data_IF_874264276250
#
_entry.id   IF_874264276250
#
_cell.length_a   1.000
_cell.length_b   1.000
_cell.length_c   1.000
_cell.angle_alpha   90.00
_cell.angle_beta   90.00
_cell.angle_gamma   90.00
#
_symmetry.space_group_name_H-M   'P 1'
#
loop_
_entity.id
_entity.type
_entity.pdbx_description
1 polymer ?
#
# COMPACT_ATOMS: atom_id res chain seq x y z
N UNK A 1 6.24 -11.93 -6.17
CA UNK A 1 5.18 -11.43 -6.23
C UNK A 1 4.16 -11.77 -5.13
N UNK A 2 4.11 -12.16 -4.53
CA UNK A 2 2.80 -13.11 -3.70
C UNK A 2 2.73 -11.22 -2.57
N UNK A 3 3.63 -10.59 -2.24
CA UNK A 3 3.02 -9.15 -0.91
C UNK A 3 2.22 -8.74 -1.80
N UNK A 4 2.69 -8.39 -3.40
CA UNK A 4 1.72 -7.71 -4.03
C UNK A 4 0.46 -7.91 -3.97
N UNK A 5 0.29 -9.26 -4.51
CA UNK A 5 -0.87 -9.49 -4.49
C UNK A 5 -1.99 -9.77 -2.66
N UNK A 6 -0.93 -9.99 -1.93
CA UNK A 6 -1.45 -9.54 -0.76
C UNK A 6 -2.11 -8.34 -0.64
N UNK A 7 -0.99 -7.38 -0.53
CA UNK A 7 -1.42 -6.16 -0.45
C UNK A 7 -2.64 -5.71 -1.41
N UNK A 8 -2.87 -6.30 -2.65
CA UNK A 8 -4.30 -5.78 -3.62
C UNK A 8 -5.42 -6.57 -2.93
N UNK A 9 -5.39 -7.78 -2.24
CA UNK A 9 -6.54 -8.14 -1.18
C UNK A 9 -6.74 -7.71 -0.45
N UNK A 10 -5.59 -7.14 0.54
CA UNK A 10 -6.08 -6.05 1.55
C UNK A 10 -6.94 -5.55 1.26
N UNK A 11 -6.22 -4.34 0.15
CA UNK A 11 -6.98 -3.55 -0.18
C UNK A 11 -8.05 -3.23 -1.03
N UNK A 12 -8.71 -4.26 -1.15
CA UNK A 12 -9.89 -4.48 -2.00
C UNK A 12 -10.73 -4.88 -0.81
N UNK A 13 -10.50 -5.68 -0.22
CA UNK A 13 -11.33 -6.14 1.39
C UNK A 13 -11.33 -4.82 2.03
N UNK A 14 -10.49 -3.75 2.28
CA UNK A 14 -10.90 -2.75 3.00
C UNK A 14 -11.32 -1.49 2.36
N UNK A 15 -11.80 -1.65 1.18
CA UNK A 15 -12.02 -0.61 0.11
C UNK A 15 -11.44 0.34 0.17
N UNK A 16 -9.92 -0.31 -0.19
CA UNK A 16 -9.18 1.14 -0.23
C UNK A 16 -7.99 1.49 -0.79
N UNK A 17 -7.42 2.17 -1.35
CA UNK A 17 -6.31 2.73 -1.92
C UNK A 17 -5.49 2.34 -1.40
N UNK A 18 -3.81 1.92 -2.18
CA UNK A 18 -2.66 1.57 -1.66
C UNK A 18 -1.78 1.56 -3.30
N UNK A 19 -0.88 2.27 -2.59
CA UNK A 19 0.49 2.53 -3.28
C UNK A 19 1.76 1.23 -3.33
N UNK A 20 1.66 1.32 -4.96
CA UNK A 20 3.19 0.20 -5.16
C UNK A 20 4.52 1.42 -5.31
N UNK A 21 5.61 1.15 -4.41
CA UNK A 21 6.88 1.74 -4.63
C UNK A 21 7.93 0.36 -5.63
N UNK A 22 8.34 0.78 -6.23
CA UNK A 22 9.31 0.08 -6.97
C UNK A 22 10.93 0.77 -7.70
N UNK A 23 11.56 -0.17 -8.04
CA UNK A 23 13.04 0.13 -8.54
C UNK A 23 12.96 0.00 -10.15
N UNK A 24 12.03 -0.28 -10.66
CA UNK A 24 11.92 -0.62 -12.07
C UNK A 24 10.43 -0.74 -12.80
N UNK A 25 10.38 0.84 -13.03
CA UNK A 25 9.41 0.92 -13.51
C UNK A 25 8.42 -0.14 -14.67
N UNK A 26 8.94 -0.24 -15.67
CA UNK A 26 8.31 -1.24 -16.36
C UNK A 26 8.12 -2.29 -16.23
N UNK A 27 8.93 -2.95 -15.86
CA UNK A 27 8.73 -4.69 -15.65
C UNK A 27 8.04 -4.46 -14.29
N UNK A 28 7.79 -3.87 -13.18
CA UNK A 28 6.80 -4.11 -12.03
C UNK A 28 4.93 -3.22 -13.25
N UNK A 29 5.16 -2.74 -13.93
CA UNK A 29 3.62 -3.05 -14.34
C UNK A 29 3.18 -3.96 -14.88
N UNK A 30 4.49 -4.82 -15.95
CA UNK A 30 4.17 -5.84 -16.76
C UNK A 30 4.20 -6.93 -15.90
N UNK A 31 4.59 -7.15 -14.73
CA UNK A 31 4.29 -8.00 -14.01
C UNK A 31 3.19 -7.84 -13.12
N UNK A 32 2.42 -7.01 -12.95
CA UNK A 32 1.72 -6.50 -11.93
C UNK A 32 0.17 -6.59 -12.90
N UNK A 33 0.38 -6.47 -14.55
CA UNK A 33 -0.87 -6.98 -15.39
C UNK A 33 -0.91 -8.10 -15.26
N UNK A 34 0.58 -8.71 -15.44
CA UNK A 34 0.20 -10.00 -15.68
C UNK A 34 -0.10 -10.73 -14.28
N UNK A 35 -0.33 -10.72 -12.67
CA UNK A 35 -0.82 -11.12 -11.31
C UNK A 35 -1.81 -10.99 -11.52
N UNK A 36 -3.21 -9.16 -12.17
CA UNK A 36 -3.85 -9.24 -12.14
C UNK A 36 -4.94 -10.08 -13.19
N UNK A 37 -4.02 -10.56 -14.39
CA UNK A 37 -4.95 -10.98 -15.60
C UNK A 37 -5.30 -12.41 -15.09
N UNK A 38 -3.84 -13.07 -15.15
CA UNK A 38 -3.29 -14.81 -14.31
C UNK A 38 -3.88 -15.05 -13.04
N UNK A 39 -3.54 -14.47 -12.05
CA UNK A 39 -3.72 -14.79 -10.71
C UNK A 39 -5.19 -14.09 -10.14
N UNK A 40 -5.50 -12.99 -10.10
CA UNK A 40 -7.04 -12.40 -9.76
C UNK A 40 -8.21 -12.90 -11.16
N UNK A 41 -7.65 -13.01 -12.27
CA UNK A 41 -8.87 -13.00 -13.07
C UNK A 41 -9.51 -12.09 -13.44
N UNK A 42 -8.82 -10.87 -14.04
CA UNK A 42 -9.31 -9.45 -14.40
C UNK A 42 -9.33 -9.59 -15.62
N UNK A 43 -10.40 -9.19 -16.39
CA UNK A 43 -10.12 -9.31 -17.97
C UNK A 43 -8.86 -8.07 -18.15
N UNK A 44 -8.59 -7.78 -19.52
CA UNK A 44 -7.42 -6.85 -19.63
C UNK A 44 -8.20 -5.87 -20.21
N UNK A 45 -9.33 -5.66 -20.65
CA UNK A 45 -10.33 -4.41 -20.59
C UNK A 45 -10.57 -3.70 -19.34
N UNK A 46 -10.91 -4.67 -18.04
CA UNK A 46 -11.14 -3.94 -16.46
C UNK A 46 -9.74 -3.08 -15.92
N UNK A 47 -8.71 -3.33 -16.84
CA UNK A 47 -7.45 -2.89 -16.32
C UNK A 47 -7.01 -1.68 -16.94
N UNK A 48 -6.68 -0.56 -15.94
CA UNK A 48 -6.22 0.63 -17.09
C UNK A 48 -4.79 1.08 -16.84
N UNK A 49 -4.16 1.30 -17.89
CA UNK A 49 -3.16 2.11 -17.31
C UNK A 49 -3.19 4.01 -17.80
N UNK A 50 -2.65 4.44 -16.71
CA UNK A 50 -2.96 6.09 -17.17
C UNK A 50 -1.77 6.82 -16.95
N UNK A 51 -1.47 7.67 -17.51
CA UNK A 51 -0.36 8.70 -16.98
C UNK A 51 -0.61 9.56 -16.36
N UNK A 52 -0.67 9.74 -15.17
CA UNK A 52 -1.19 11.14 -14.74
C UNK A 52 -0.52 12.12 -15.02
N UNK A 53 0.73 12.51 -14.93
CA UNK A 53 1.68 13.37 -15.49
C UNK A 53 1.20 13.82 -16.69
N UNK A 54 1.49 12.52 -17.68
CA UNK A 54 0.64 13.57 -19.47
C UNK A 54 -0.60 13.98 -19.41
N UNK A 55 -2.05 13.60 -18.91
CA UNK A 55 -3.38 13.94 -18.90
C UNK A 55 -3.51 15.42 -17.95
N UNK A 56 -2.28 15.42 -16.78
CA UNK A 56 -2.86 16.86 -16.18
C UNK A 56 -1.98 18.11 -16.72
N UNK A 57 -0.85 17.75 -17.04
CA UNK A 57 0.45 18.74 -17.94
C UNK A 57 -1.01 19.95 -19.18
N UNK A 58 -1.30 18.61 -20.04
CA UNK A 58 -2.85 19.21 -20.75
C UNK A 58 -4.05 19.77 -20.07
N UNK A 59 -3.94 19.83 -18.54
CA UNK A 59 -4.88 20.73 -17.84
C UNK A 59 -5.94 20.38 -17.55
N UNK A 60 -6.44 18.84 -18.24
CA UNK A 60 -7.63 18.26 -18.11
C UNK A 60 -7.44 16.90 -17.21
N UNK A 61 -8.16 17.65 -16.21
CA UNK A 61 -9.02 16.20 -15.41
C UNK A 61 -10.25 15.21 -16.05
N UNK A 62 -10.88 16.22 -16.95
CA UNK A 62 -11.71 15.30 -17.52
C UNK A 62 -11.08 14.36 -18.65
N UNK A 63 -9.90 14.71 -19.37
CA UNK A 63 -9.17 13.62 -19.76
C UNK A 63 -8.55 12.62 -19.08
N UNK A 64 -8.30 12.91 -17.74
CA UNK A 64 -8.13 11.44 -16.68
C UNK A 64 -9.04 10.60 -16.65
N UNK A 65 -10.28 11.77 -16.21
CA UNK A 65 -11.19 10.25 -15.92
C UNK A 65 -11.88 9.83 -17.17
N UNK A 66 -11.78 10.37 -18.30
CA UNK A 66 -12.15 9.84 -19.57
C UNK A 66 -11.13 8.45 -19.87
N UNK A 67 -10.38 7.98 -19.06
CA UNK A 67 -9.22 7.22 -19.84
C UNK A 67 -9.62 5.98 -18.76
N UNK A 68 -10.11 6.40 -17.11
CA UNK A 68 -10.59 5.38 -16.50
C UNK A 68 -12.42 4.96 -16.57
N UNK A 69 -12.60 5.24 -17.15
CA UNK A 69 -14.19 4.90 -17.79
C UNK A 69 -14.19 4.23 -18.67
N UNK A 70 -15.05 3.46 -18.95
CA UNK A 70 -15.85 2.61 -19.78
C UNK A 70 -17.25 3.27 -20.05
N UNK A 71 -17.42 3.02 -21.22
CA UNK A 71 -19.38 3.36 -21.88
C UNK A 71 -19.80 1.81 -21.76
N UNK A 72 -20.77 1.71 -20.88
CA UNK A 72 -21.19 0.14 -21.04
C UNK A 72 -22.99 0.32 -21.81
N UNK A 73 -23.20 -0.33 -22.73
CA UNK A 73 -23.92 0.03 -23.77
C UNK A 73 -25.37 -0.53 -23.53
N UNK A 74 -25.07 -1.93 -22.30
CA UNK A 74 -26.34 -2.49 -21.93
C UNK A 74 -27.20 -1.51 -20.89
N UNK A 75 -26.54 -0.77 -19.91
CA UNK A 75 -26.86 0.17 -19.22
C UNK A 75 -27.58 1.81 -20.08
N UNK A 76 -26.49 2.51 -20.97
CA UNK A 76 -26.17 3.05 -21.65
C UNK A 76 -25.55 4.21 -20.20
N UNK A 77 -24.80 3.99 -19.55
CA UNK A 77 -23.85 4.53 -18.14
C UNK A 77 -22.44 4.05 -18.97
N UNK A 78 -21.77 5.28 -18.24
CA UNK A 78 -20.30 5.48 -17.54
C UNK A 78 -20.25 4.45 -16.58
N UNK A 79 -19.10 3.46 -16.81
CA UNK A 79 -18.60 2.57 -15.72
C UNK A 79 -16.84 3.48 -15.38
N UNK A 80 -16.70 2.88 -14.03
CA UNK A 80 -15.21 3.03 -13.84
C UNK A 80 -14.30 1.44 -14.38
N UNK A 81 -13.49 1.19 -15.04
CA UNK A 81 -12.27 0.39 -14.90
C UNK A 81 -12.29 -0.81 -13.28
N UNK A 82 -11.99 -1.79 -12.96
CA UNK A 82 -11.87 -2.39 -12.00
C UNK A 82 -10.92 -2.13 -10.97
N UNK A 83 -9.71 -2.07 -12.02
CA UNK A 83 -8.08 -1.79 -11.33
C UNK A 83 -7.62 -0.84 -12.27
N UNK A 84 -6.94 0.40 -11.94
CA UNK A 84 -6.58 1.83 -12.60
C UNK A 84 -5.40 2.23 -11.99
N UNK A 85 -4.21 1.78 -13.03
CA UNK A 85 -2.88 1.96 -12.39
C UNK A 85 -2.56 3.39 -12.92
N UNK A 86 -1.68 4.29 -11.70
CA UNK A 86 -1.77 5.28 -12.24
C UNK A 86 0.17 5.62 -12.14
N UNK A 87 0.54 6.05 -13.44
CA UNK A 87 1.91 6.48 -13.42
C UNK A 87 2.47 8.15 -13.78
N UNK A 88 3.56 7.97 -13.04
CA UNK A 88 4.42 9.44 -12.63
C UNK A 88 3.29 10.51 -11.79
N UNK A 89 2.48 9.74 -11.05
CA UNK A 89 2.12 10.99 -10.38
C UNK A 89 2.93 11.32 -9.00
N UNK A 90 3.97 11.19 -9.14
CA UNK A 90 5.67 11.59 -8.08
C UNK A 90 5.95 12.62 -9.28
N UNK A 91 5.74 12.40 -10.26
CA UNK A 91 6.76 13.52 -10.98
C UNK A 91 6.07 14.79 -11.15
N UNK A 92 4.65 15.21 -10.56
CA UNK A 92 3.56 16.55 -10.57
C UNK A 92 4.07 17.37 -9.78
N UNK A 93 4.24 18.53 -10.34
CA UNK A 93 3.91 20.02 -9.40
C UNK A 93 3.17 19.67 -7.87
N UNK A 94 3.47 20.18 -6.81
CA UNK A 94 2.26 20.19 -5.85
C UNK A 94 0.96 21.28 -6.14
N UNK A 95 0.83 22.22 -7.09
CA UNK A 95 -0.23 22.55 -7.74
C UNK A 95 -1.00 21.81 -8.21
N UNK A 96 -0.44 21.26 -9.42
CA UNK A 96 -1.11 19.77 -10.08
C UNK A 96 -1.99 18.93 -9.17
N UNK A 97 -1.04 18.62 -8.30
CA UNK A 97 -1.60 17.39 -7.10
C UNK A 97 -2.69 18.17 -6.43
N UNK A 98 -2.51 19.71 -6.02
CA UNK A 98 -3.48 20.20 -4.80
C UNK A 98 -5.40 20.46 -5.64
N UNK A 99 -4.34 20.89 -6.62
CA UNK A 99 -5.43 21.43 -7.79
C UNK A 99 -6.18 20.64 -8.65
N UNK A 100 -5.70 19.19 -9.19
CA UNK A 100 -6.16 18.35 -10.08
C UNK A 100 -6.57 16.79 -9.25
N UNK A 101 -5.20 16.53 -8.83
CA UNK A 101 -6.00 15.04 -7.96
C UNK A 101 -6.63 15.49 -6.13
N UNK A 102 -5.88 16.09 -5.95
CA UNK A 102 -7.24 16.01 -4.68
C UNK A 102 -8.54 15.97 -4.49
N UNK A 103 -8.96 16.97 -5.67
CA UNK A 103 -10.40 17.13 -5.31
C UNK A 103 -11.25 16.30 -6.11
N UNK A 104 -10.21 15.60 -7.36
CA UNK A 104 -10.91 14.18 -8.25
C UNK A 104 -10.94 13.14 -7.06
N UNK A 105 -9.60 12.89 -6.48
CA UNK A 105 -9.97 11.61 -5.35
C UNK A 105 -11.03 12.01 -3.97
N UNK A 106 -11.23 12.98 -3.89
CA UNK A 106 -12.71 13.46 -2.96
C UNK A 106 -13.99 13.25 -3.34
N UNK A 107 -13.85 13.59 -5.00
CA UNK A 107 -14.81 13.08 -5.90
C UNK A 107 -15.28 11.85 -5.66
N UNK A 108 -14.03 10.73 -6.07
CA UNK A 108 -14.50 9.34 -5.48
C UNK A 108 -14.93 9.22 -4.98
N UNK A 109 -14.16 9.43 -3.50
CA UNK A 109 -14.52 9.09 -1.98
C UNK A 109 -16.27 9.14 -1.72
N UNK A 110 -16.64 9.96 -2.64
CA UNK A 110 -18.24 10.59 -2.21
C UNK A 110 -18.87 9.22 -2.58
N UNK A 111 -18.54 8.47 -3.40
CA UNK A 111 -19.25 7.47 -3.27
C UNK A 111 -19.33 5.89 -2.32
N UNK A 112 -18.23 6.42 -1.24
CA UNK A 112 -17.80 5.60 0.17
C UNK A 112 -19.17 5.96 1.24
N UNK A 113 -19.92 6.54 1.00
CA UNK A 113 -21.09 7.28 2.21
C UNK A 113 -21.77 6.39 2.44
N UNK A 114 -22.09 6.01 3.77
CA UNK A 114 -23.00 4.91 4.38
C UNK A 114 -24.40 4.72 3.34
N UNK A 115 -24.46 5.44 2.69
CA UNK A 115 -25.82 5.21 1.73
C UNK A 115 -25.46 4.83 0.39
N UNK A 116 -24.28 5.52 0.00
CA UNK A 116 -23.74 4.35 -1.39
C UNK A 116 -23.23 3.00 -1.12
N UNK A 117 -22.84 2.69 0.59
CA UNK A 117 -23.09 1.23 0.21
C UNK A 117 -24.24 0.81 0.56
N UNK A 118 -25.01 1.02 1.16
CA UNK A 118 -26.73 0.34 0.97
C UNK A 118 -26.80 0.04 -0.43
N UNK A 119 -26.39 1.16 -1.78
CA UNK A 119 -26.66 0.75 -2.75
C UNK A 119 -25.61 0.94 -3.78
N UNK A 120 -25.68 -0.28 -4.08
CA UNK A 120 -24.25 -0.34 -5.11
C UNK A 120 -24.74 0.22 -6.32
N UNK A 121 -25.75 1.08 -6.77
CA UNK A 121 -26.19 1.65 -8.05
C UNK A 121 -25.77 2.59 -7.49
N UNK A 122 -25.45 3.14 -6.72
CA UNK A 122 -24.61 4.73 -6.37
C UNK A 122 -24.22 5.10 -7.62
N UNK A 123 -24.92 6.47 -8.45
CA UNK A 123 -24.18 7.03 -9.91
C UNK A 123 -23.33 7.91 -8.38
N UNK A 124 -22.36 8.71 -9.23
CA UNK A 124 -21.63 10.09 -8.39
C UNK A 124 -21.25 10.94 -9.76
N UNK A 125 -21.29 12.01 -9.51
CA UNK A 125 -20.72 13.24 -10.13
C UNK A 125 -19.52 13.33 -10.21
N UNK A 126 -18.58 12.86 -11.03
CA UNK A 126 -17.20 12.90 -11.13
C UNK A 126 -16.89 14.03 -12.51
N UNK A 127 -15.99 15.08 -12.00
CA UNK A 127 -15.89 16.03 -12.94
C UNK A 127 -17.58 16.49 -13.75
N UNK A 128 -17.35 15.92 -15.75
CA UNK A 128 -18.51 16.15 -16.20
C UNK A 128 -18.94 15.30 -16.45
N UNK A 129 -18.87 13.71 -16.02
CA UNK A 129 -19.42 12.30 -16.34
C UNK A 129 -20.00 12.42 -14.91
N UNK A 130 -21.43 11.20 -15.06
CA UNK A 130 -22.03 10.40 -14.05
C UNK A 130 -21.52 8.90 -14.29
N UNK A 131 -21.05 8.60 -13.22
CA UNK A 131 -20.42 7.42 -13.25
C UNK A 131 -20.94 6.05 -12.21
N UNK A 132 -20.40 4.48 -12.99
CA UNK A 132 -21.17 3.86 -11.69
C UNK A 132 -19.53 3.11 -11.14
N UNK A 133 -19.80 2.92 -9.98
CA UNK A 133 -18.33 2.35 -9.54
C UNK A 133 -18.44 0.99 -9.31
N UNK A 134 -17.41 0.09 -9.77
CA UNK A 134 -17.78 -1.38 -9.73
C UNK A 134 -17.48 -1.54 -8.06
N UNK A 135 -17.89 -2.91 -8.05
CA UNK A 135 -17.45 -3.39 -6.32
C UNK A 135 -16.22 -4.15 -6.25
N UNK A 136 -15.39 -4.24 -7.47
CA UNK A 136 -13.94 -4.57 -7.46
C UNK A 136 -13.22 -3.36 -8.09
N UNK A 137 -13.36 -1.75 -7.61
CA UNK A 137 -12.29 -0.51 -7.88
C UNK A 137 -11.35 -0.30 -6.52
N UNK A 138 -10.42 -0.18 -7.78
CA UNK A 138 -8.99 0.12 -6.99
C UNK A 138 -8.19 0.90 -7.51
N UNK A 139 -7.85 1.92 -7.23
CA UNK A 139 -6.18 2.99 -7.81
C UNK A 139 -5.48 2.55 -7.11
N UNK A 140 -4.30 2.20 -8.10
CA UNK A 140 -3.08 1.77 -7.35
C UNK A 140 -1.95 2.55 -8.16
N UNK A 141 -1.30 3.63 -7.79
CA UNK A 141 -0.17 4.43 -8.44
C UNK A 141 0.83 4.05 -7.96
N UNK A 142 1.50 3.67 -9.05
CA UNK A 142 3.21 3.02 -9.26
C UNK A 142 3.99 4.20 -8.92
N UNK A 143 4.64 4.33 -8.35
CA UNK A 143 5.78 5.19 -7.51
C UNK A 143 7.14 4.65 -7.58
N UNK A 144 8.70 5.15 -8.06
CA UNK A 144 9.63 5.00 -7.94
C UNK A 144 10.52 5.63 -6.96
N UNK A 145 10.67 4.30 -6.35
CA UNK A 145 11.43 4.08 -4.83
C UNK A 145 12.26 5.12 -4.95
N UNK A 146 13.04 5.87 -5.23
CA UNK A 146 14.19 6.89 -5.41
C UNK A 146 13.46 8.09 -5.57
N UNK A 147 12.51 8.04 -5.99
CA UNK A 147 11.68 9.28 -5.48
C UNK A 147 10.39 9.31 -5.17
N UNK A 148 10.75 8.32 -4.23
CA UNK A 148 9.22 8.14 -3.32
C UNK A 148 8.50 9.10 -2.46
N UNK A 149 9.61 9.84 -1.70
CA UNK A 149 9.12 10.86 -0.83
C UNK A 149 10.25 12.39 -0.44
N UNK A 150 9.70 13.41 -1.46
CA UNK A 150 9.78 14.44 -1.13
C UNK A 150 8.54 15.26 -1.76
N UNK A 151 7.89 14.75 -2.63
CA UNK A 151 6.94 15.18 -3.80
C UNK A 151 5.54 15.16 -3.80
N UNK A 152 4.78 14.34 -3.07
CA UNK A 152 3.71 13.59 -2.79
C UNK A 152 2.95 15.03 -1.75
N UNK A 153 2.22 15.52 -2.17
CA UNK A 153 1.14 16.33 -1.29
C UNK A 153 0.34 15.85 -0.26
N UNK A 154 0.81 15.93 0.69
CA UNK A 154 0.33 15.18 1.83
C UNK A 154 -0.95 15.06 2.24
N UNK A 155 -1.85 15.86 1.50
CA UNK A 155 -3.34 15.80 1.60
C UNK A 155 -4.03 14.47 0.74
N UNK A 156 -3.09 14.88 -0.33
CA UNK A 156 -3.18 13.13 -1.91
C UNK A 156 -2.62 12.12 -1.48
N UNK A 157 -1.43 12.21 -0.21
CA UNK A 157 -0.62 11.04 0.12
C UNK A 157 -1.89 10.70 1.21
N UNK A 158 -2.58 11.19 2.05
CA UNK A 158 -3.83 10.55 2.95
C UNK A 158 -4.85 9.77 2.40
N UNK A 159 -4.69 9.73 1.16
CA UNK A 159 -5.84 9.39 0.69
C UNK A 159 -5.49 7.67 0.11
N UNK A 160 -4.57 7.17 -0.05
CA UNK A 160 -3.71 6.13 -0.06
C UNK A 160 -3.32 5.77 1.34
N UNK A 161 -3.60 4.22 1.62
CA UNK A 161 -3.85 3.47 2.98
C UNK A 161 -2.68 3.21 3.41
N UNK A 162 -2.01 2.37 2.44
CA UNK A 162 -0.41 2.09 2.71
C UNK A 162 0.34 1.99 1.74
N UNK A 163 1.71 1.91 1.57
CA UNK A 163 2.62 1.41 0.11
C UNK A 163 3.01 -0.11 0.41
N UNK A 164 3.41 -0.50 -0.13
CA UNK A 164 3.66 -1.84 -0.72
C UNK A 164 4.81 -1.67 -1.96
N UNK A 165 6.11 -2.00 -1.04
CA UNK A 165 7.58 -1.85 -1.59
C UNK A 165 7.32 -3.56 -2.45
N UNK A 166 7.98 -3.29 -3.77
CA UNK A 166 8.45 -4.26 -4.68
C UNK A 166 9.22 -3.84 -5.42
N UNK A 167 10.66 -4.32 -4.50
CA UNK A 167 11.70 -3.99 -5.84
C UNK A 167 12.12 -5.72 -6.47
N UNK A 168 12.14 -5.19 -7.83
CA UNK A 168 12.68 -6.29 -9.00
C UNK A 168 14.39 -6.31 -8.87
N UNK A 169 14.70 -7.96 -8.42
CA UNK A 169 15.58 -7.90 -9.08
C UNK A 169 16.28 -8.49 -10.00
N UNK A 170 15.42 -10.00 -9.91
CA UNK A 170 15.42 -10.85 -11.15
C UNK A 170 14.67 -11.70 -12.40
N UNK A 171 14.32 -12.15 -13.10
CA UNK A 171 13.53 -12.70 -13.31
C UNK A 171 12.83 -13.93 -13.30
N UNK A 172 13.67 -14.35 -11.50
CA UNK A 172 13.17 -15.22 -10.79
C UNK A 172 11.93 -14.99 -9.84
N UNK A 173 11.75 -13.31 -10.00
CA UNK A 173 10.60 -12.76 -8.87
C UNK A 173 9.26 -13.08 -10.02
N UNK A 174 9.58 -13.44 -10.73
CA UNK A 174 8.34 -14.04 -11.82
C UNK A 174 7.78 -15.84 -11.30
N UNK A 175 8.53 -16.38 -10.88
CA UNK A 175 7.88 -18.12 -9.95
C UNK A 175 7.51 -17.97 -8.44
N UNK A 176 7.45 -17.04 -8.27
CA UNK A 176 7.05 -17.51 -6.39
C UNK A 176 5.38 -17.47 -7.20
N UNK A 177 5.43 -19.04 -6.80
CA UNK A 177 3.53 -19.49 -6.74
C UNK A 177 3.25 -18.54 -5.67
N UNK A 178 2.08 -18.22 -6.61
CA UNK A 178 0.78 -17.15 -5.79
C UNK A 178 -0.12 -18.70 -5.96
N UNK A 179 -1.07 -18.70 -4.42
CA UNK A 179 -2.16 -19.42 -4.54
C UNK A 179 -2.92 -19.39 -5.13
N UNK A 180 -3.41 -19.92 -6.16
CA UNK A 180 -4.41 -19.37 -7.47
C UNK A 180 -5.83 -19.83 -7.12
N UNK A 181 -6.57 -18.44 -6.66
CA UNK A 181 -7.88 -19.03 -6.37
C UNK A 181 -8.80 -18.75 -7.67
N UNK A 182 -9.45 -19.93 -7.72
CA UNK A 182 -10.36 -20.30 -9.13
C UNK A 182 -11.60 -18.98 -8.91
N UNK A 183 -12.00 -18.20 -8.28
CA UNK A 183 -13.36 -17.28 -8.51
C UNK A 183 -12.63 -16.14 -7.36
N UNK A 184 -11.70 -15.45 -7.40
CA UNK A 184 -11.11 -14.32 -7.29
C UNK A 184 -11.86 -13.46 -6.39
N UNK A 185 -12.73 -13.15 -7.10
CA UNK A 185 -13.87 -11.62 -6.72
C UNK A 185 -14.62 -12.28 -5.58
N UNK A 186 -15.27 -13.83 -6.54
CA UNK A 186 -16.23 -14.01 -5.27
C UNK A 186 -15.35 -14.20 -3.71
N UNK A 187 -14.23 -14.44 -3.58
CA UNK A 187 -13.42 -14.67 -2.42
C UNK A 187 -13.27 -13.19 -1.52
N UNK A 188 -12.93 -12.67 -2.44
CA UNK A 188 -12.77 -11.09 -2.00
C UNK A 188 -13.96 -10.35 -1.35
N UNK A 189 -15.00 -10.64 -2.13
CA UNK A 189 -16.78 -10.47 -1.46
C UNK A 189 -16.46 -11.05 -0.69
N UNK A 190 -16.90 -12.04 -0.47
CA UNK A 190 -16.91 -12.57 0.65
C UNK A 190 -16.11 -12.67 2.21
N UNK A 191 -14.88 -12.98 2.00
CA UNK A 191 -14.34 -12.01 2.85
C UNK A 191 -14.27 -10.47 3.62
N UNK A 192 -15.21 -9.61 2.74
CA UNK A 192 -15.39 -8.67 2.61
C UNK A 192 -16.91 -8.27 3.53
N UNK A 193 -17.53 -8.76 3.11
CA UNK A 193 -19.03 -8.86 3.54
C UNK A 193 -19.31 -10.00 4.77
N UNK A 194 -18.41 -10.85 4.41
CA UNK A 194 -19.10 -11.70 5.74
C UNK A 194 -17.96 -12.25 6.86
N UNK A 195 -16.78 -12.48 6.39
CA UNK A 195 -15.76 -12.49 7.34
C UNK A 195 -15.13 -11.63 8.03
N UNK A 196 -14.83 -10.40 7.85
CA UNK A 196 -14.05 -9.53 8.09
C UNK A 196 -15.29 -8.92 9.25
N UNK A 197 -16.26 -8.39 9.09
CA UNK A 197 -17.60 -7.98 9.86
C UNK A 197 -17.39 -8.76 11.32
N UNK A 198 -16.68 -10.78 11.56
CA UNK A 198 -16.85 -11.39 12.22
C UNK A 198 -15.62 -10.63 13.34
N UNK A 199 -14.62 -9.92 12.91
CA UNK A 199 -13.22 -10.22 13.34
C UNK A 199 -13.42 -9.14 14.26
N UNK A 200 -12.96 -10.07 15.91
CA UNK A 200 -13.13 -9.34 16.85
C UNK A 200 -11.72 -8.31 17.33
N UNK A 201 -11.98 -7.26 17.25
CA UNK A 201 -10.48 -6.51 17.98
C UNK A 201 -11.46 -6.00 19.23
N UNK A 202 -10.20 -6.53 20.32
CA UNK A 202 -10.54 -5.98 21.65
C UNK A 202 -10.74 -4.42 22.21
N UNK A 203 -11.05 -4.01 23.33
CA UNK A 203 -10.74 -2.77 24.00
C UNK A 203 -9.28 -2.51 24.13
N UNK A 204 -8.32 -3.96 24.52
CA UNK A 204 -6.94 -3.93 24.82
C UNK A 204 -6.55 -3.93 23.29
N UNK A 205 -6.83 -3.90 22.17
CA UNK A 205 -6.27 -3.97 21.05
C UNK A 205 -6.49 -2.79 20.56
N UNK A 206 -7.49 -2.09 20.91
CA UNK A 206 -7.66 -0.18 20.46
C UNK A 206 -6.55 0.65 21.48
N UNK A 207 -7.03 0.31 22.60
CA UNK A 207 -5.63 0.94 23.60
C UNK A 207 -3.80 0.90 22.86
N UNK A 208 -3.87 -0.52 22.43
CA UNK A 208 -2.55 -0.80 21.77
C UNK A 208 -2.19 0.05 20.86
N UNK A 209 -3.43 0.17 19.90
CA UNK A 209 -3.24 1.14 18.62
C UNK A 209 -3.32 2.49 18.90
N UNK A 210 -4.02 2.94 19.66
CA UNK A 210 -3.77 4.53 20.61
C UNK A 210 -2.47 4.56 20.88
N UNK A 211 -1.62 3.72 21.73
CA UNK A 211 -0.31 3.78 22.30
C UNK A 211 0.53 3.80 20.83
N UNK A 212 0.88 3.11 20.13
CA UNK A 212 1.61 2.99 18.81
C UNK A 212 1.35 4.86 18.11
N UNK A 213 0.28 5.06 17.87
CA UNK A 213 -0.01 6.23 17.19
C UNK A 213 0.37 7.51 18.10
N UNK A 214 0.33 7.47 19.61
CA UNK A 214 0.96 8.50 19.84
C UNK A 214 2.05 8.56 20.30
N UNK A 215 2.60 7.48 20.70
CA UNK A 215 4.55 6.97 20.26
C UNK A 215 4.79 7.26 19.60
N UNK A 216 4.52 6.85 18.36
CA UNK A 216 5.09 7.37 16.86
C UNK A 216 4.75 9.06 16.72
N UNK A 217 3.81 9.59 17.16
CA UNK A 217 4.16 11.19 17.12
C UNK A 217 4.55 11.81 18.05
N UNK A 218 5.07 11.47 19.33
CA UNK A 218 6.29 11.68 20.44
C UNK A 218 7.89 10.94 19.95
N UNK A 219 7.74 10.10 19.16
CA UNK A 219 9.15 9.77 18.43
C UNK A 219 9.66 11.38 17.89
N UNK A 220 11.24 11.32 18.40
CA UNK A 220 12.26 12.06 17.99
C UNK A 220 12.00 12.59 16.50
N UNK A 221 11.75 11.42 15.35
CA UNK A 221 12.00 11.82 14.01
C UNK A 221 10.37 12.31 13.48
N UNK A 222 9.18 12.42 14.37
CA UNK A 222 7.89 13.17 14.12
C UNK A 222 7.77 14.36 15.25
N UNK A 223 8.37 14.24 16.33
CA UNK A 223 7.98 15.19 16.86
C UNK A 223 8.61 17.04 16.31
N UNK A 224 10.21 16.63 15.90
CA UNK A 224 10.90 17.86 15.93
C UNK A 224 11.08 18.05 14.44
N UNK A 225 10.06 17.26 13.30
CA UNK A 225 9.65 17.38 11.87
C UNK A 225 8.36 18.54 11.75
N UNK A 226 7.82 18.66 10.98
CA UNK A 226 6.74 19.72 10.45
C UNK A 226 5.46 18.47 10.74
N UNK A 227 4.61 19.47 11.22
CA UNK A 227 3.60 19.31 11.75
C UNK A 227 2.55 17.76 10.55
N UNK A 228 3.45 18.14 9.01
CA UNK A 228 2.21 17.45 8.53
C UNK A 228 3.59 16.47 8.12
N UNK A 229 4.50 16.04 8.70
CA UNK A 229 5.15 14.48 8.69
C UNK A 229 4.44 13.33 9.87
N UNK A 230 3.19 13.95 10.58
CA UNK A 230 3.16 13.28 11.43
C UNK A 230 1.91 12.55 11.37
N UNK A 231 1.56 11.53 11.74
CA UNK A 231 0.29 10.18 11.52
C UNK A 231 -1.15 11.15 12.23
N UNK A 232 -1.91 11.18 10.67
CA UNK A 232 -3.39 11.89 11.46
C UNK A 232 -3.84 10.94 12.20
N UNK A 233 -5.48 11.57 12.98
CA UNK A 233 -6.03 10.90 14.29
C UNK A 233 -6.81 9.52 13.42
N UNK A 234 -6.87 9.59 11.75
CA UNK A 234 -7.46 8.90 10.83
C UNK A 234 -6.53 7.53 10.91
N UNK A 235 -5.49 7.53 11.34
CA UNK A 235 -4.74 6.05 11.12
C UNK A 235 -5.25 5.87 12.41
N UNK A 236 -5.47 5.86 13.93
CA UNK A 236 -6.25 4.60 14.44
C UNK A 236 -7.32 3.73 13.91
N UNK A 237 -8.31 4.47 12.98
CA UNK A 237 -8.98 3.74 12.44
C UNK A 237 -8.59 2.68 11.33
N UNK A 238 -7.47 3.38 10.56
CA UNK A 238 -6.93 2.71 9.20
C UNK A 238 -6.15 1.26 9.91
N UNK A 239 -5.37 1.76 10.78
CA UNK A 239 -4.39 0.29 11.76
C UNK A 239 -5.35 -0.64 11.70
N UNK A 240 -6.69 -0.26 12.73
CA UNK A 240 -7.53 -1.33 12.90
C UNK A 240 -8.21 -2.27 11.90
N UNK A 241 -8.70 -1.39 10.62
CA UNK A 241 -9.15 -1.67 9.75
C UNK A 241 -8.44 -2.79 8.92
N UNK A 242 -6.59 -2.04 9.08
CA UNK A 242 -6.41 -3.17 8.14
C UNK A 242 -6.26 -4.11 9.30
N UNK A 243 -5.57 -4.51 10.56
CA UNK A 243 -5.41 -5.49 11.07
C UNK A 243 -6.70 -6.68 11.01
N UNK A 244 -7.79 -5.99 10.96
CA UNK A 244 -8.94 -6.95 10.82
C UNK A 244 -9.05 -7.40 9.13
N UNK A 245 -8.38 -6.62 8.26
CA UNK A 245 -8.45 -7.02 6.98
C UNK A 245 -7.29 -8.16 6.98
N UNK A 246 -6.49 -8.34 7.27
CA UNK A 246 -5.33 -9.12 8.07
C UNK A 246 -5.31 -10.72 8.34
N UNK A 247 -6.25 -10.73 9.29
CA UNK A 247 -7.02 -11.55 10.00
C UNK A 247 -7.94 -12.48 8.99
N UNK A 248 -9.19 -11.25 8.53
CA UNK A 248 -10.23 -11.88 7.86
C UNK A 248 -9.27 -12.78 6.56
N UNK A 249 -8.51 -12.00 5.98
CA UNK A 249 -7.51 -12.68 4.69
C UNK A 249 -7.08 -14.00 5.14
N UNK A 250 -5.93 -13.80 6.08
CA UNK A 250 -5.42 -15.29 6.73
C UNK A 250 -5.92 -16.24 7.46
N UNK A 251 -6.75 -15.86 7.85
CA UNK A 251 -8.42 -16.61 8.31
C UNK A 251 -9.26 -17.10 7.84
N UNK A 252 -9.65 -16.67 6.79
CA UNK A 252 -11.52 -16.72 6.17
C UNK A 252 -11.52 -18.14 6.40
N UNK A 253 -11.06 -19.08 6.28
CA UNK A 253 -11.72 -20.66 6.52
C UNK A 253 -11.16 -21.29 8.25
N UNK A 254 -11.45 -20.26 9.17
CA UNK A 254 -11.28 -20.55 10.54
C UNK A 254 -12.42 -20.06 11.35
N UNK A 255 -12.46 -20.47 12.82
CA UNK A 255 -13.53 -19.79 13.60
C UNK A 255 -12.98 -18.88 14.63
N UNK A 256 -11.26 -18.71 14.29
CA UNK A 256 -10.05 -17.95 15.14
C UNK A 256 -10.24 -16.59 14.19
N UNK A 257 -11.22 -15.95 14.77
CA UNK A 257 -11.22 -14.08 14.15
C UNK A 257 -10.97 -13.37 14.69
N UNK A 258 -9.88 -12.90 15.63
CA UNK A 258 -9.42 -12.23 16.36
C UNK A 258 -8.28 -11.33 16.18
N UNK A 259 -8.19 -10.09 16.45
CA UNK A 259 -6.93 -9.48 16.49
C UNK A 259 -6.21 -9.36 17.56
N UNK A 260 -4.21 -9.71 16.95
CA UNK A 260 -3.90 -9.92 18.44
C UNK A 260 -2.27 -8.79 17.63
N UNK A 261 -2.05 -8.00 19.02
CA UNK A 261 -0.88 -7.12 18.76
C UNK A 261 0.08 -6.84 17.39
N UNK A 262 0.36 -8.21 17.06
CA UNK A 262 1.27 -8.48 15.80
C UNK A 262 0.46 -7.84 14.57
N UNK A 263 -0.81 -8.21 14.14
CA UNK A 263 -1.65 -7.64 13.05
C UNK A 263 -1.29 -6.21 12.80
N UNK A 264 -1.30 -5.80 14.60
CA UNK A 264 -1.21 -4.40 14.89
C UNK A 264 0.07 -3.52 14.59
N UNK A 265 1.05 -4.07 14.64
CA UNK A 265 2.66 -3.75 14.49
C UNK A 265 2.46 -3.96 12.89
N UNK A 266 2.26 -4.90 12.13
CA UNK A 266 2.16 -5.17 10.94
C UNK A 266 1.57 -3.74 10.18
N UNK A 267 0.16 -3.14 10.85
CA UNK A 267 -0.45 -2.13 10.47
C UNK A 267 0.12 -1.11 10.50
N UNK A 268 0.99 -0.66 11.63
CA UNK A 268 1.79 0.65 11.83
C UNK A 268 3.02 0.43 11.02
N UNK A 269 3.71 -0.50 10.41
CA UNK A 269 4.84 -0.25 10.09
C UNK A 269 3.95 -0.25 8.20
N UNK A 270 3.11 -0.81 7.94
CA UNK A 270 2.77 -0.20 6.52
C UNK A 270 1.81 1.31 6.44
N UNK A 271 0.84 1.36 7.71
CA UNK A 271 0.53 2.55 7.12
C UNK A 271 1.87 4.11 7.69
N UNK A 272 2.27 4.03 9.07
CA UNK A 272 3.81 4.53 9.30
C UNK A 272 4.79 4.62 8.27
N UNK A 273 5.26 3.48 7.63
CA UNK A 273 6.19 4.07 6.68
C UNK A 273 5.73 4.63 5.61
N UNK A 274 4.58 5.03 4.82
CA UNK A 274 4.03 5.47 4.21
C UNK A 274 3.94 7.06 4.56
N UNK A 275 2.80 7.24 5.52
CA UNK A 275 2.27 8.67 5.90
C UNK A 275 3.78 9.58 6.83
N UNK A 276 4.81 8.97 7.17
CA UNK A 276 5.66 9.59 8.02
C UNK A 276 6.68 10.21 7.41
N UNK A 277 7.00 11.14 6.91
CA UNK A 277 7.89 11.65 6.34
C UNK A 277 9.01 11.96 6.72
N UNK A 278 9.92 10.79 6.56
CA UNK A 278 11.59 10.01 7.07
C UNK A 278 12.18 10.95 6.90
N UNK A 279 12.66 11.29 5.28
CA UNK A 279 13.48 12.24 5.27
C UNK A 279 14.12 13.59 5.41
N UNK A 280 13.00 14.39 6.17
CA UNK A 280 13.12 15.38 7.27
C UNK A 280 14.33 15.33 8.32
N UNK A 281 14.33 13.76 8.68
CA UNK A 281 15.26 13.84 8.99
C UNK A 281 17.51 13.65 8.88
N UNK A 282 17.82 14.01 9.01
CA UNK A 282 19.45 14.21 8.40
C UNK A 282 20.16 12.75 8.52
N UNK A 283 19.41 11.94 8.96
CA UNK A 283 20.03 10.40 9.28
C UNK A 283 19.09 9.65 7.96
N UNK A 284 17.72 9.98 7.70
CA UNK A 284 17.56 9.37 6.55
C UNK A 284 17.82 9.96 5.01
N UNK A 285 17.94 11.61 5.19
CA UNK A 285 18.52 12.27 4.25
C UNK A 285 19.74 12.02 3.16
N UNK A 286 19.46 10.89 2.97
CA UNK A 286 20.86 10.84 1.83
C UNK A 286 20.87 11.48 0.52
N UNK A 287 20.95 12.23 0.53
CA UNK A 287 21.59 13.11 -0.90
C UNK A 287 22.73 11.81 -1.55
N UNK A 288 22.21 11.46 -2.97
CA UNK A 288 22.64 10.04 -3.43
C UNK A 288 24.74 10.22 -3.55
N UNK A 289 25.09 10.48 -2.89
CA UNK A 289 26.90 10.52 -2.84
C UNK A 289 27.57 10.66 -1.89
N UNK A 290 27.01 9.59 -1.12
CA UNK A 290 27.49 9.35 -0.04
C UNK A 290 27.59 7.61 0.14
N UNK A 291 28.56 6.95 0.04
CA UNK A 291 29.07 5.84 0.80
C UNK A 291 28.11 5.47 2.20
N UNK A 292 27.26 4.57 1.84
CA UNK A 292 26.24 4.34 3.17
C UNK A 292 27.18 3.39 3.74
N UNK A 293 27.56 4.02 5.08
CA UNK A 293 28.39 3.25 6.17
C UNK A 293 27.19 2.65 7.06
N UNK A 294 27.48 1.35 6.89
CA UNK A 294 27.09 0.20 8.22
C UNK A 294 26.46 0.51 9.24
N UNK A 295 26.84 1.32 9.79
CA UNK A 295 26.56 2.04 11.29
C UNK A 295 25.43 2.85 10.88
N UNK A 296 25.30 3.69 9.75
CA UNK A 296 24.17 4.80 9.37
C UNK A 296 23.05 4.02 9.20
N UNK A 297 23.03 2.56 8.47
CA UNK A 297 22.09 1.52 8.40
C UNK A 297 21.21 1.24 9.48
N UNK A 298 22.37 0.61 10.14
CA UNK A 298 21.93 -0.18 11.21
C UNK A 298 20.91 0.92 12.15
N UNK A 299 21.94 2.41 12.41
CA UNK A 299 20.90 3.26 13.32
C UNK A 299 19.14 3.60 13.14
N UNK A 300 19.46 3.72 11.11
CA UNK A 300 18.31 3.67 10.74
C UNK A 300 17.28 2.56 10.68
N UNK A 301 17.92 1.32 10.64
CA UNK A 301 17.14 -0.03 11.32
C UNK A 301 16.27 0.55 12.68
N UNK A 302 17.30 0.52 13.37
CA UNK A 302 16.97 0.80 15.33
C UNK A 302 15.78 1.88 15.10
N UNK A 303 15.97 3.08 14.81
CA UNK A 303 14.88 4.25 14.78
C UNK A 303 13.40 3.89 14.17
N UNK A 304 13.25 3.20 13.03
CA UNK A 304 12.62 2.51 12.61
C UNK A 304 11.94 1.48 13.21
N UNK A 305 12.13 0.47 13.90
CA UNK A 305 12.03 -0.36 14.91
C UNK A 305 11.41 -0.05 15.96
N UNK A 306 12.31 1.27 16.62
CA UNK A 306 11.39 2.08 17.90
C UNK A 306 10.39 2.62 17.96
N UNK A 307 10.20 3.17 16.63
CA UNK A 307 9.48 4.02 16.00
C UNK A 307 7.82 3.13 15.64
N UNK A 308 8.18 1.67 15.51
CA UNK A 308 7.10 0.84 15.04
C UNK A 308 6.53 -0.29 16.32
N UNK A 309 7.26 0.05 17.40
CA UNK A 309 6.80 -0.54 18.34
C UNK A 309 7.39 -1.89 18.76
N UNK A 310 8.49 -2.14 18.03
CA UNK A 310 9.71 -3.51 18.36
C UNK A 310 10.90 -2.92 19.25
N UNK A 311 10.14 -3.11 20.64
CA UNK A 311 11.43 -2.37 21.83
C UNK A 311 12.49 -3.35 21.94
N UNK A 312 12.23 -4.50 21.82
CA UNK A 312 13.05 -5.87 21.98
C UNK A 312 14.40 -6.25 20.81
N UNK A 313 14.20 -6.22 19.70
CA UNK A 313 15.33 -6.86 19.11
C UNK A 313 15.24 -8.40 18.64
N UNK A 314 13.69 -8.93 19.19
CA UNK A 314 13.31 -10.04 19.65
C UNK A 314 14.03 -11.20 18.33
N UNK A 315 13.98 -11.03 17.48
CA UNK A 315 14.26 -11.73 16.36
C UNK A 315 15.76 -12.08 15.83
N UNK A 316 16.73 -10.52 16.60
CA UNK A 316 18.26 -10.89 16.36
C UNK A 316 18.86 -12.37 16.82
N UNK A 317 18.22 -13.22 17.51
CA UNK A 317 18.68 -14.54 18.00
C UNK A 317 18.79 -15.39 17.15
N UNK A 318 17.76 -15.63 15.82
CA UNK A 318 17.26 -16.09 15.14
C UNK A 318 18.17 -15.94 13.35
N UNK A 319 17.92 -14.21 13.43
CA UNK A 319 19.03 -13.90 12.18
C UNK A 319 20.31 -14.28 12.35
N UNK A 320 20.83 -14.25 14.03
CA UNK A 320 22.16 -14.30 13.54
C UNK A 320 22.71 -15.57 13.79
N UNK A 321 22.08 -16.64 14.03
CA UNK A 321 21.70 -17.90 13.92
C UNK A 321 21.92 -18.35 12.62
N UNK A 322 21.65 -17.38 11.67
CA UNK A 322 21.23 -18.08 10.12
C UNK A 322 22.43 -17.29 9.40
N UNK A 323 23.15 -15.65 10.12
CA UNK A 323 23.98 -15.46 9.56
C UNK A 323 25.70 -16.41 9.60
N UNK A 324 25.69 -16.76 10.84
CA UNK A 324 26.55 -17.55 11.46
C UNK A 324 26.65 -19.07 10.45
N UNK A 325 25.71 -19.32 9.47
CA UNK A 325 25.37 -20.44 8.98
C UNK A 325 25.53 -20.34 7.52
N UNK A 326 25.87 -19.11 7.18
CA UNK A 326 26.13 -19.39 5.63
C UNK A 326 27.34 -17.98 5.49
N UNK A 327 28.31 -17.96 6.18
CA UNK A 327 29.56 -17.67 6.10
C UNK A 327 30.75 -18.59 5.15
N UNK A 328 30.65 -18.03 3.70
CA UNK A 328 31.40 -18.60 3.20
C UNK A 328 31.14 -17.68 1.54
N UNK A 329 31.97 -17.11 0.52
CA UNK A 329 33.84 -16.31 0.80
C UNK A 329 33.39 -15.80 -0.40
N UNK A 330 34.44 -14.95 0.07
CA UNK A 330 34.91 -13.35 -0.94
C UNK A 330 34.50 -12.79 -2.38
N UNK A 331 34.49 -12.09 -2.42
CA UNK A 331 34.03 -10.97 -3.51
C UNK A 331 32.84 -10.80 -4.68
N UNK A 332 32.41 -10.10 -3.90
CA UNK A 332 31.06 -8.83 -5.07
C UNK A 332 30.73 -7.77 -4.51
N UNK A 333 31.36 -7.04 -4.64
CA UNK A 333 30.95 -5.52 -4.87
C UNK A 333 29.54 -5.39 -5.78
N UNK A 334 28.71 -4.80 -5.54
CA UNK A 334 27.68 -4.00 -5.70
C UNK A 334 26.35 -4.57 -5.15
N UNK A 335 25.56 -3.43 -4.34
CA UNK A 335 24.45 -3.44 -3.81
C UNK A 335 23.29 -3.99 -4.71
N UNK A 336 22.79 -4.77 -3.37
CA UNK A 336 20.76 -4.76 -3.17
C UNK A 336 21.02 -5.50 -2.08
N UNK A 337 20.12 -4.84 -1.33
CA UNK A 337 20.21 -5.23 0.55
C UNK A 337 18.78 -6.29 0.86
N UNK A 338 20.04 -7.58 -0.05
CA UNK A 338 19.64 -9.04 0.42
C UNK A 338 19.00 -9.56 1.67
N UNK A 339 19.40 -8.96 2.44
CA UNK A 339 18.95 -8.66 4.33
C UNK A 339 17.58 -8.03 4.08
N UNK A 340 17.27 -7.26 3.70
CA UNK A 340 16.05 -7.23 3.61
C UNK A 340 14.69 -7.78 2.78
N UNK A 341 15.09 -8.48 2.01
CA UNK A 341 14.30 -9.54 1.22
C UNK A 341 14.20 -11.38 1.94
N UNK A 342 16.36 -11.20 2.20
CA UNK A 342 15.66 -12.52 3.01
C UNK A 342 14.69 -12.81 4.34
N UNK A 343 14.86 -11.72 5.14
CA UNK A 343 13.98 -11.32 6.36
C UNK A 343 11.94 -11.34 5.90
N UNK A 344 12.14 -10.80 4.92
CA UNK A 344 10.81 -11.31 3.92
C UNK A 344 10.74 -12.10 3.50
N UNK A 345 11.18 -13.29 3.14
CA UNK A 345 11.02 -14.66 2.31
C UNK A 345 11.13 -15.83 3.84
N UNK A 346 12.12 -15.39 5.01
CA UNK A 346 12.39 -16.38 5.92
C UNK A 346 11.54 -16.33 6.97
N UNK A 347 10.49 -15.26 6.94
CA UNK A 347 9.33 -15.03 7.57
C UNK A 347 8.02 -15.74 7.19
N UNK A 348 7.87 -17.30 6.82
CA UNK A 348 7.51 -17.90 7.18
C UNK A 348 6.54 -18.14 8.35
N UNK A 349 5.24 -17.57 8.80
CA UNK A 349 5.05 -18.37 10.11
C UNK A 349 4.85 -19.61 10.32
N UNK A 350 5.42 -20.30 11.14
CA UNK A 350 4.75 -21.80 11.41
C UNK A 350 3.68 -21.40 11.72
N UNK A 351 2.13 -21.70 11.21
CA UNK A 351 0.92 -21.37 11.40
C UNK A 351 0.08 -20.21 11.21
#
# INVERSE_FOLDING_TARGET
>A
MNNVYSALSLALIGEKRFVLTTNDYENTVFLFRTLLQESCQFNSDDICEVDVKHELDNNSVDSLIRQMIYWEENTSEYGFKNVIIWRNMEKLSHEQQKVGLFPLLNQIDEYDTTVARSNPQSRVQVGSFVIRKPKMFIIVPLIESEHAHPQVYQYVKEKFWFAQNFHYKDASDEKEEIDYCDDYSGLILEIRNVTRPQVYASPEIQRYIYSLVVHARNHRLCSLAPIQSRLSTRTIDAMQQLSECMVAWKKHGSDRLFVTPDYCKIAMRKIGYWLIDWEHDSIFNTSSDCDVDADLDYRRQLEISMLTGDWYGSDWKYVKKYLETYKTDTNAANYINKIVEDVLQSVRPPI
#
